data_IF_319170540921
#
_entry.id   IF_319170540921
#
_cell.length_a   1.000
_cell.length_b   1.000
_cell.length_c   1.000
_cell.angle_alpha   90.00
_cell.angle_beta   90.00
_cell.angle_gamma   90.00
#
_symmetry.space_group_name_H-M   'P 1'
#
loop_
_entity.id
_entity.type
_entity.pdbx_description
1 polymer ?
#
# COMPACT_ATOMS: atom_id res chain seq x y z
N UNK A 1 7.77 12.95 -15.74
CA UNK A 1 7.44 11.60 -16.16
C UNK A 1 5.72 11.56 -15.28
N UNK A 2 5.02 10.76 -16.40
CA UNK A 2 3.67 10.84 -16.03
C UNK A 2 3.70 9.55 -15.11
N UNK A 3 2.56 9.52 -14.22
CA UNK A 3 2.18 8.37 -13.23
C UNK A 3 1.05 8.02 -13.50
N UNK A 4 0.93 6.48 -13.61
CA UNK A 4 -0.57 6.29 -14.20
C UNK A 4 -0.37 5.33 -12.90
N UNK A 5 -1.08 4.95 -12.17
CA UNK A 5 -1.61 3.75 -10.94
C UNK A 5 -3.17 3.34 -11.11
N UNK A 6 -3.27 1.63 -10.70
CA UNK A 6 -4.53 1.09 -11.31
C UNK A 6 -4.86 -0.10 -10.11
N UNK A 7 -5.92 -0.66 -10.25
CA UNK A 7 -5.67 -1.66 -9.24
C UNK A 7 -5.67 -3.02 -10.33
N UNK A 8 -4.87 -4.06 -9.06
CA UNK A 8 -4.49 -5.49 -10.41
C UNK A 8 -6.15 -6.12 -10.14
N UNK A 9 -6.43 -6.24 -11.57
CA UNK A 9 -7.31 -7.10 -11.99
C UNK A 9 -7.23 -8.94 -12.36
N UNK A 10 -5.28 -9.14 -12.69
CA UNK A 10 -5.50 -10.15 -12.76
C UNK A 10 -4.01 -10.22 -12.19
N UNK A 11 -3.60 -11.61 -11.42
CA UNK A 11 -2.27 -11.61 -10.98
C UNK A 11 -1.88 -12.92 -12.45
N UNK A 12 -0.97 -12.36 -13.18
CA UNK A 12 -0.53 -12.98 -14.29
C UNK A 12 0.93 -12.25 -14.32
N UNK A 13 1.94 -13.16 -14.66
CA UNK A 13 3.42 -12.65 -14.87
C UNK A 13 3.56 -11.14 -14.25
N UNK A 14 3.98 -11.63 -12.84
CA UNK A 14 4.69 -10.78 -11.93
C UNK A 14 6.09 -10.94 -12.03
N UNK A 15 6.53 -9.48 -12.82
CA UNK A 15 8.12 -9.71 -12.86
C UNK A 15 8.69 -8.66 -12.07
N UNK A 16 8.15 -7.13 -11.72
CA UNK A 16 8.41 -6.39 -11.10
C UNK A 16 7.58 -5.86 -10.03
N UNK A 17 7.48 -6.56 -8.73
CA UNK A 17 6.67 -6.31 -7.72
C UNK A 17 7.16 -6.55 -6.30
N UNK A 18 6.51 -5.33 -5.12
CA UNK A 18 6.80 -5.76 -3.80
C UNK A 18 6.15 -6.04 -3.18
N UNK A 19 5.38 -7.40 -2.12
CA UNK A 19 4.52 -7.11 -1.65
C UNK A 19 5.09 -6.62 0.28
N UNK A 20 4.07 -6.12 0.95
CA UNK A 20 4.73 -5.11 2.05
C UNK A 20 3.36 -5.24 2.93
N UNK A 21 3.79 -5.35 4.56
CA UNK A 21 2.77 -4.68 5.49
C UNK A 21 2.67 -3.37 5.76
N UNK A 22 1.46 -2.81 6.28
CA UNK A 22 1.67 -1.73 6.77
C UNK A 22 1.02 -1.42 8.12
N UNK A 23 1.32 -0.64 9.14
CA UNK A 23 0.20 -1.12 9.96
C UNK A 23 0.11 0.66 11.00
N UNK A 24 -0.78 0.93 11.87
CA UNK A 24 -1.04 2.25 12.33
C UNK A 24 -1.66 1.63 13.46
N UNK A 25 -2.05 2.00 14.65
CA UNK A 25 -2.15 2.30 16.10
C UNK A 25 -3.65 3.69 16.14
N UNK A 26 -4.49 3.62 16.17
CA UNK A 26 -5.76 4.83 16.12
C UNK A 26 -6.16 4.80 17.45
N UNK A 27 -5.93 5.73 18.42
CA UNK A 27 -6.47 6.22 19.94
C UNK A 27 -7.92 6.76 19.55
N UNK A 28 -9.28 6.44 20.45
CA UNK A 28 -10.10 7.36 20.48
C UNK A 28 -10.29 7.65 21.74
N UNK A 29 -10.25 9.00 22.09
CA UNK A 29 -9.90 9.68 23.28
C UNK A 29 -11.37 9.62 24.11
N UNK A 30 -12.75 9.25 23.31
CA UNK A 30 -13.62 10.12 23.98
C UNK A 30 -15.18 8.66 23.83
N UNK A 31 -15.30 7.97 24.65
CA UNK A 31 -15.50 6.43 24.99
C UNK A 31 -17.16 5.99 24.69
N UNK A 32 -17.78 7.20 23.86
CA UNK A 32 -19.10 6.52 23.12
C UNK A 32 -19.06 5.37 22.17
N UNK A 33 -17.74 5.13 21.70
CA UNK A 33 -17.78 4.25 20.87
C UNK A 33 -17.50 3.00 20.87
N UNK A 34 -18.22 1.94 20.97
CA UNK A 34 -17.87 0.59 21.29
C UNK A 34 -17.03 -0.19 20.38
N UNK A 35 -15.97 -0.21 20.59
CA UNK A 35 -14.64 -0.65 19.91
C UNK A 35 -14.90 -2.40 20.01
N UNK A 36 -15.72 -2.88 21.02
CA UNK A 36 -15.51 -4.29 21.51
C UNK A 36 -16.15 -5.34 20.48
N UNK A 37 -16.86 -4.84 19.46
CA UNK A 37 -17.26 -5.70 18.05
C UNK A 37 -16.35 -5.36 16.93
N UNK A 38 -17.01 -6.60 15.96
CA UNK A 38 -16.49 -6.10 14.40
C UNK A 38 -16.45 -4.95 14.16
N UNK A 39 -15.33 -3.99 13.30
CA UNK A 39 -15.07 -3.17 13.14
C UNK A 39 -15.10 -3.53 11.31
N UNK A 40 -16.14 -2.94 10.67
CA UNK A 40 -16.25 -2.95 8.92
C UNK A 40 -15.72 -1.78 8.89
N UNK A 41 -14.79 -1.61 7.65
CA UNK A 41 -14.05 -0.69 6.97
C UNK A 41 -14.08 -1.09 5.36
N UNK A 42 -13.46 -0.12 4.61
CA UNK A 42 -13.72 -0.28 3.53
C UNK A 42 -12.07 0.58 3.21
N UNK A 43 -11.31 0.20 2.43
CA UNK A 43 -9.91 0.89 1.49
C UNK A 43 -9.67 0.98 0.37
N UNK A 44 -8.77 2.10 0.37
CA UNK A 44 -8.32 2.60 -1.23
C UNK A 44 -6.71 3.23 -0.88
N UNK A 45 -6.44 2.86 -2.08
CA UNK A 45 -4.92 3.24 -1.91
C UNK A 45 -4.96 4.63 -2.72
N UNK A 46 -4.26 5.20 -2.62
CA UNK A 46 -3.95 6.54 -2.98
C UNK A 46 -2.39 6.72 -3.94
N UNK A 47 -1.73 6.11 -4.59
CA UNK A 47 0.07 6.98 -5.16
C UNK A 47 -0.19 8.18 -5.28
N UNK A 48 0.49 8.93 -4.79
CA UNK A 48 1.21 10.33 -4.70
C UNK A 48 2.42 10.79 -5.84
N UNK A 49 3.40 9.26 -5.60
CA UNK A 49 4.49 9.60 -7.04
C UNK A 49 5.03 8.68 -6.62
N UNK A 50 5.31 8.61 -8.22
CA UNK A 50 6.57 7.72 -8.11
C UNK A 50 7.89 8.21 -8.48
N UNK A 51 9.21 6.98 -8.25
CA UNK A 51 10.46 7.77 -8.94
C UNK A 51 11.81 6.31 -9.33
N UNK A 52 11.99 6.71 -10.16
CA UNK A 52 13.35 6.35 -10.64
C UNK A 52 14.72 6.81 -9.65
N UNK A 53 15.31 5.75 -8.98
CA UNK A 53 16.73 6.30 -8.33
C UNK A 53 17.68 5.08 -8.41
N UNK A 54 18.94 5.58 -9.16
CA UNK A 54 19.82 4.53 -9.32
C UNK A 54 20.34 4.35 -7.12
N UNK A 55 20.71 2.96 -7.41
CA UNK A 55 21.16 2.51 -6.28
C UNK A 55 22.28 1.76 -6.09
N UNK A 56 23.26 1.53 -5.56
CA UNK A 56 24.36 0.31 -5.60
C UNK A 56 24.38 -1.04 -6.26
N UNK A 57 25.40 -0.76 -7.05
CA UNK A 57 25.29 -2.45 -7.91
C UNK A 57 26.21 -3.28 -6.88
N UNK A 58 26.18 -4.31 -6.86
CA UNK A 58 26.68 -5.40 -6.04
C UNK A 58 25.97 -6.64 -5.16
N UNK A 59 26.53 -7.39 -4.80
CA UNK A 59 26.04 -8.31 -3.64
C UNK A 59 26.39 -7.35 -2.15
N UNK A 60 24.84 -7.72 -1.50
CA UNK A 60 24.66 -7.50 -0.05
C UNK A 60 25.62 -8.84 0.72
N UNK A 61 25.95 -7.71 1.83
CA UNK A 61 26.19 -9.00 2.89
C UNK A 61 25.47 -10.41 3.36
N UNK A 62 23.97 -10.35 3.13
CA UNK A 62 23.36 -11.12 2.84
C UNK A 62 23.36 -11.68 1.77
N UNK A 63 23.89 -12.03 0.60
CA UNK A 63 23.30 -12.35 -0.28
C UNK A 63 22.92 -12.17 -1.15
N UNK A 64 22.31 -10.73 -0.92
CA UNK A 64 21.07 -10.40 -1.95
C UNK A 64 22.02 -9.37 -3.23
N UNK A 65 21.29 -9.70 -4.59
CA UNK A 65 21.46 -8.97 -5.62
C UNK A 65 20.97 -7.72 -5.75
N UNK A 66 21.90 -7.22 -5.73
CA UNK A 66 21.39 -5.28 -6.10
C UNK A 66 21.97 -4.92 -7.33
N UNK A 67 20.71 -4.92 -8.03
CA UNK A 67 20.86 -4.94 -9.65
C UNK A 67 20.77 -3.34 -10.35
N UNK A 68 21.01 -2.23 -8.44
CA UNK A 68 21.23 -0.69 -9.01
C UNK A 68 20.56 0.24 -9.63
N UNK A 69 19.15 -0.17 -9.63
CA UNK A 69 18.01 0.66 -9.54
C UNK A 69 16.82 0.32 -8.97
N UNK A 70 16.00 1.26 -8.22
CA UNK A 70 14.36 1.32 -7.22
C UNK A 70 13.76 2.01 -8.44
N UNK A 71 12.50 1.71 -8.24
CA UNK A 71 11.32 2.38 -8.15
C UNK A 71 10.52 3.05 -7.08
N UNK A 72 11.09 4.29 -6.34
CA UNK A 72 10.71 4.56 -4.91
C UNK A 72 8.88 5.23 -5.45
N UNK A 73 8.38 4.69 -4.54
CA UNK A 73 6.79 4.74 -4.41
C UNK A 73 6.44 5.65 -2.75
N UNK A 74 5.81 6.38 -3.34
CA UNK A 74 4.83 7.27 -1.61
C UNK A 74 3.61 7.40 -2.43
N UNK A 75 2.96 6.74 -1.48
CA UNK A 75 1.53 6.49 -0.97
C UNK A 75 0.68 6.34 -0.12
N UNK A 76 -0.57 6.42 0.05
CA UNK A 76 -1.67 6.47 1.16
C UNK A 76 -2.44 5.43 1.27
N UNK A 77 -2.58 4.84 1.71
CA UNK A 77 -3.25 3.88 2.75
C UNK A 77 -4.40 4.46 3.14
N UNK A 78 -5.92 4.54 2.90
CA UNK A 78 -6.98 5.65 2.88
C UNK A 78 -7.84 4.20 3.48
N UNK A 79 -8.01 4.48 4.70
CA UNK A 79 -9.27 3.26 5.37
C UNK A 79 -10.56 4.18 5.98
N UNK A 80 -11.48 3.89 5.62
CA UNK A 80 -12.49 4.39 6.29
C UNK A 80 -13.41 3.29 7.06
N UNK A 81 -13.43 3.65 8.35
CA UNK A 81 -13.81 2.90 9.40
C UNK A 81 -15.46 3.25 9.57
N UNK A 82 -16.18 2.29 9.78
CA UNK A 82 -17.71 2.04 9.88
C UNK A 82 -17.64 1.71 11.66
N UNK A 83 -18.29 2.67 12.31
CA UNK A 83 -18.12 2.82 14.07
C UNK A 83 -19.58 2.34 14.79
N UNK A 84 -19.81 1.49 15.34
CA UNK A 84 -21.66 2.00 15.85
C UNK A 84 -21.04 2.57 17.32
N UNK A 85 -22.01 3.39 17.26
CA UNK A 85 -22.12 4.12 18.66
C UNK A 85 -23.33 3.83 19.75
N UNK A 86 -22.93 4.16 20.84
CA UNK A 86 -24.70 4.49 21.86
C UNK A 86 -25.01 5.58 21.87
N UNK A 87 -26.02 6.15 20.83
CA UNK A 87 -26.72 7.25 20.35
C UNK A 87 -28.69 6.85 20.05
N UNK A 88 -29.41 7.13 20.51
CA UNK A 88 -30.50 7.42 20.58
C UNK A 88 -31.36 7.36 19.01
N UNK A 89 -30.39 8.00 18.22
CA UNK A 89 -31.02 8.64 16.68
C UNK A 89 -29.47 8.44 16.08
N UNK A 90 -29.72 7.42 15.25
CA UNK A 90 -28.91 6.79 14.09
C UNK A 90 -27.17 6.72 14.19
N UNK A 91 -26.39 5.17 14.37
CA UNK A 91 -25.70 5.40 15.74
C UNK A 91 -24.46 4.72 14.50
N UNK A 92 -24.39 5.19 13.56
CA UNK A 92 -22.62 4.76 12.55
C UNK A 92 -22.39 5.88 12.17
N UNK A 93 -21.29 6.05 12.93
CA UNK A 93 -19.60 6.90 12.49
C UNK A 93 -18.96 6.69 11.65
N UNK A 94 -18.52 7.35 10.45
CA UNK A 94 -17.34 7.07 9.50
C UNK A 94 -16.20 7.77 10.27
N UNK A 95 -15.23 6.91 10.02
CA UNK A 95 -13.72 7.52 10.66
C UNK A 95 -13.11 7.16 8.96
N UNK A 96 -12.71 8.60 8.49
CA UNK A 96 -11.45 8.64 7.48
C UNK A 96 -9.85 8.15 8.10
N UNK A 97 -9.13 7.52 7.99
CA UNK A 97 -7.44 7.11 8.30
C UNK A 97 -6.67 7.54 7.44
N UNK A 98 -5.75 8.23 6.74
CA UNK A 98 -5.05 8.16 6.36
C UNK A 98 -3.38 7.42 6.70
N UNK A 99 -2.71 6.22 6.64
CA UNK A 99 -1.81 5.65 6.76
C UNK A 99 -0.65 5.95 5.21
N UNK A 100 0.45 6.76 5.56
CA UNK A 100 0.93 6.98 4.77
C UNK A 100 2.31 5.78 4.85
N UNK A 101 2.58 5.60 3.37
CA UNK A 101 3.83 4.82 3.09
C UNK A 101 4.56 5.08 2.19
N UNK A 102 6.46 4.54 2.18
CA UNK A 102 7.12 4.73 1.48
C UNK A 102 7.94 3.47 0.91
N UNK A 103 7.56 2.71 -0.04
CA UNK A 103 8.00 1.52 -0.56
C UNK A 103 8.61 2.04 -1.76
N UNK A 104 9.31 0.51 -2.35
CA UNK A 104 10.01 0.41 -3.52
C UNK A 104 10.37 -0.75 -4.11
N UNK A 105 10.36 -1.19 -5.38
CA UNK A 105 10.23 -2.09 -6.17
C UNK A 105 11.76 -2.26 -6.59
N UNK A 106 12.45 -3.51 -6.60
CA UNK A 106 13.84 -3.48 -7.22
C UNK A 106 13.83 -3.58 -8.64
N UNK A 107 14.38 -2.80 -9.38
CA UNK A 107 14.22 -2.90 -10.80
C UNK A 107 15.51 -3.29 -11.47
N UNK A 108 15.67 -4.38 -12.81
CA UNK A 108 16.56 -4.32 -13.40
C UNK A 108 17.81 -3.13 -13.75
N UNK A 109 18.78 -2.84 -14.22
CA UNK A 109 19.56 -1.67 -14.70
C UNK A 109 18.74 -0.86 -16.02
N UNK A 110 18.83 -1.72 -16.78
CA UNK A 110 18.13 -1.42 -18.24
C UNK A 110 16.75 -1.16 -17.75
N UNK A 111 16.34 0.02 -17.77
CA UNK A 111 14.18 0.15 -17.86
C UNK A 111 14.06 1.37 -18.48
N UNK A 112 13.53 1.71 -19.57
CA UNK A 112 12.85 2.19 -20.13
C UNK A 112 12.41 3.81 -19.22
N UNK A 113 13.43 4.80 -18.65
CA UNK A 113 13.01 5.84 -17.85
C UNK A 113 12.31 7.10 -18.86
N UNK A 114 12.15 7.42 -20.21
CA UNK A 114 11.82 8.42 -20.26
C UNK A 114 10.04 8.82 -20.47
N UNK A 115 9.84 7.61 -20.13
CA UNK A 115 7.97 7.24 -20.01
C UNK A 115 7.20 7.61 -18.83
N UNK A 116 6.25 7.06 -18.84
CA UNK A 116 5.11 6.75 -18.07
C UNK A 116 5.63 6.02 -17.14
N UNK A 117 5.30 6.15 -15.52
CA UNK A 117 5.62 4.84 -14.99
C UNK A 117 4.00 4.45 -15.00
N UNK A 118 4.06 3.05 -14.87
CA UNK A 118 2.78 2.52 -14.87
C UNK A 118 2.47 1.40 -13.65
N UNK A 119 1.87 1.74 -12.91
CA UNK A 119 1.87 0.86 -11.68
C UNK A 119 0.47 0.14 -11.39
N UNK A 120 0.77 -0.80 -10.76
CA UNK A 120 -0.52 -1.32 -10.30
C UNK A 120 -0.82 -1.95 -8.83
N UNK A 121 -1.72 -1.95 -7.71
CA UNK A 121 -1.33 -1.97 -6.92
C UNK A 121 -2.98 -3.16 -6.52
N UNK A 122 -2.31 -4.16 -5.67
CA UNK A 122 -3.70 -5.18 -5.07
C UNK A 122 -4.01 -4.21 -3.30
N UNK A 123 -4.73 -4.50 -2.58
CA UNK A 123 -4.91 -4.50 -1.25
C UNK A 123 -5.25 -6.05 -0.81
N UNK A 124 -4.80 -7.16 -0.64
CA UNK A 124 -4.67 -8.37 -0.38
C UNK A 124 -5.32 -8.44 0.79
N UNK A 125 -5.28 -7.81 2.31
CA UNK A 125 -6.04 -7.20 3.33
C UNK A 125 -5.20 -6.27 3.94
N UNK A 126 -7.11 -5.87 4.76
CA UNK A 126 -7.13 -5.19 5.75
C UNK A 126 -7.87 -5.60 7.45
N UNK A 127 -7.00 -5.68 8.29
CA UNK A 127 -7.48 -6.26 9.12
C UNK A 127 -7.63 -5.42 10.14
N UNK A 128 -8.52 -4.71 11.39
CA UNK A 128 -8.96 -3.82 12.06
C UNK A 128 -9.70 -4.97 13.29
N UNK A 129 -8.84 -4.31 13.97
CA UNK A 129 -8.74 -5.26 15.78
C UNK A 129 -8.34 -3.90 16.56
N UNK A 130 -9.74 -4.45 17.44
CA UNK A 130 -9.47 -3.53 18.79
C UNK A 130 -8.35 -4.08 19.49
N UNK A 131 -7.49 -3.38 20.01
CA UNK A 131 -6.40 -3.62 21.31
C UNK A 131 -6.89 -3.51 22.89
N UNK A 132 -7.29 -1.97 23.04
CA UNK A 132 -7.61 -1.58 23.92
C UNK A 132 -9.35 -1.18 23.84
N UNK A 133 -9.71 -0.86 24.94
CA UNK A 133 -11.02 -0.06 24.70
C UNK A 133 -11.42 1.36 24.09
N UNK A 134 -9.92 2.09 23.79
CA UNK A 134 -9.85 3.16 23.18
C UNK A 134 -9.19 2.29 21.74
N UNK A 135 -8.35 2.12 21.98
CA UNK A 135 -7.37 1.74 20.54
C UNK A 135 -7.62 0.54 19.62
N UNK A 136 -7.19 0.99 18.49
CA UNK A 136 -7.53 -0.02 17.48
C UNK A 136 -6.38 -0.69 16.74
N UNK A 137 -5.91 -1.24 16.26
CA UNK A 137 -4.49 -1.85 15.31
C UNK A 137 -5.64 -2.05 13.86
N UNK A 138 -4.99 -1.09 12.83
CA UNK A 138 -5.25 -1.30 11.43
C UNK A 138 -4.15 -1.89 10.74
N UNK A 139 -3.87 -3.07 10.33
CA UNK A 139 -2.89 -3.62 9.36
C UNK A 139 -3.33 -4.05 8.12
N UNK A 140 -2.34 -4.10 6.96
CA UNK A 140 -2.97 -3.99 5.98
C UNK A 140 -1.22 -4.88 4.97
N UNK A 141 -2.05 -5.87 3.95
CA UNK A 141 -0.93 -6.63 3.13
C UNK A 141 -0.75 -6.00 1.75
N UNK A 142 -0.37 -5.42 0.90
CA UNK A 142 -0.42 -4.78 -0.06
C UNK A 142 0.80 -5.10 -1.33
N UNK A 143 0.38 -5.29 -1.94
CA UNK A 143 1.01 -5.80 -3.24
C UNK A 143 1.05 -4.80 -4.31
N UNK A 144 2.33 -4.07 -4.73
CA UNK A 144 2.41 -3.23 -6.00
C UNK A 144 3.69 -3.91 -6.92
N UNK A 145 2.80 -3.76 -8.21
CA UNK A 145 3.85 -3.74 -9.24
C UNK A 145 4.03 -2.63 -10.19
N UNK A 146 4.82 -2.98 -10.71
CA UNK A 146 5.42 -1.93 -12.26
C UNK A 146 5.76 -2.78 -12.85
N UNK A 147 4.80 -2.24 -14.31
CA UNK A 147 4.35 -2.86 -15.41
C UNK A 147 5.42 -1.94 -16.25
N UNK A 148 6.53 -3.23 -16.81
CA UNK A 148 7.22 -2.47 -17.67
C UNK A 148 7.04 -2.79 -19.31
N UNK A 149 6.22 -2.22 -19.93
CA UNK A 149 5.64 -2.25 -21.10
C UNK A 149 6.52 -2.40 -22.30
N UNK A 150 7.94 -2.13 -21.82
CA UNK A 150 9.02 -2.23 -23.01
C UNK A 150 9.66 -3.48 -22.98
N UNK A 151 9.45 -3.91 -22.20
CA UNK A 151 10.05 -5.37 -21.93
C UNK A 151 10.03 -6.19 -23.77
N UNK A 152 10.48 -5.65 -25.03
CA UNK A 152 10.66 -6.45 -26.05
C UNK A 152 10.63 -7.92 -26.15
N UNK A 153 9.83 -8.67 -26.64
CA UNK A 153 9.47 -9.75 -26.93
C UNK A 153 11.02 -9.71 -27.56
N UNK A 154 11.73 -10.51 -27.26
CA UNK A 154 13.14 -11.56 -27.19
C UNK A 154 12.51 -12.73 -27.34
N UNK A 155 12.57 -12.75 -29.04
CA UNK A 155 12.22 -13.35 -29.83
C UNK A 155 13.20 -15.08 -29.68
#
# INVERSE_FOLDING_TARGET
>A
MKLNAAEIIDIDNMNYFKQFNIYKTIHFPNSNINLKKEINCTSTINIVSAKFIDTPKGTSIEGQHLTGKKLVILGLLNVNLFLNGKCKYEDKAMKNIKIPFSEFIVLPTKICEDKEVNLRYLIEEVIVRPITKHDILISSVILLQYIDEYILEEK
#
